data_IF_534543679347
#
_entry.id   IF_534543679347
#
_cell.length_a   1.000
_cell.length_b   1.000
_cell.length_c   1.000
_cell.angle_alpha   90.00
_cell.angle_beta   90.00
_cell.angle_gamma   90.00
#
_symmetry.space_group_name_H-M   'P 1'
#
loop_
_entity.id
_entity.type
_entity.pdbx_description
1 polymer ?
#
# COMPACT_ATOMS: atom_id res chain seq x y z
N UNK A 1 -3.30 -3.52 14.87
CA UNK A 1 -4.07 -3.83 13.12
C UNK A 1 -4.69 -3.29 12.66
N UNK A 2 -4.93 -2.58 12.06
CA UNK A 2 -6.00 -1.55 11.13
C UNK A 2 -7.09 -2.59 10.85
N UNK A 3 -7.73 -3.46 11.16
CA UNK A 3 -8.76 -4.00 11.02
C UNK A 3 -9.69 -4.20 12.06
N UNK A 4 -9.97 -3.25 13.03
CA UNK A 4 -11.06 -3.74 14.22
C UNK A 4 -11.96 -2.80 14.15
N UNK A 5 -11.76 -1.61 13.11
CA UNK A 5 -12.75 -0.24 12.97
C UNK A 5 -13.05 0.10 11.67
N UNK A 6 -12.33 -0.50 10.32
CA UNK A 6 -12.76 -0.16 9.02
C UNK A 6 -13.86 -1.22 8.22
N UNK A 7 -14.80 -0.91 8.24
CA UNK A 7 -16.27 -1.72 7.57
C UNK A 7 -15.39 -2.19 6.29
N UNK A 8 -16.02 -3.61 5.36
CA UNK A 8 -15.29 -4.12 4.38
C UNK A 8 -15.90 -2.92 3.46
N UNK A 9 -16.87 -2.50 3.22
CA UNK A 9 -16.44 -1.64 2.06
C UNK A 9 -15.77 -0.55 1.98
N UNK A 10 -15.64 0.20 3.34
CA UNK A 10 -14.38 0.96 3.29
C UNK A 10 -12.85 0.24 3.07
N UNK A 11 -12.79 -0.57 3.68
CA UNK A 11 -11.73 -1.64 3.00
C UNK A 11 -11.48 -2.27 1.45
N UNK A 12 -12.47 -2.47 0.83
CA UNK A 12 -13.03 -2.24 -0.47
C UNK A 12 -12.56 -0.80 -1.11
N UNK A 13 -12.63 0.18 -0.64
CA UNK A 13 -12.60 1.53 -1.37
C UNK A 13 -10.95 1.85 -1.27
N UNK A 14 -10.19 1.77 0.14
CA UNK A 14 -9.26 1.56 0.28
C UNK A 14 -8.05 0.59 -0.93
N UNK A 15 -8.58 -0.55 -0.87
CA UNK A 15 -8.38 -1.40 -1.87
C UNK A 15 -8.35 -0.66 -3.64
N UNK A 16 -9.47 -0.73 -3.97
CA UNK A 16 -9.69 0.08 -5.11
C UNK A 16 -8.46 1.23 -5.40
N UNK A 17 -8.59 1.87 -4.23
CA UNK A 17 -8.25 3.28 -4.47
C UNK A 17 -6.68 3.00 -4.71
N UNK A 18 -5.92 2.47 -3.78
CA UNK A 18 -4.54 1.90 -3.90
C UNK A 18 -4.56 0.71 -5.43
N UNK A 19 -4.85 -0.18 -5.81
CA UNK A 19 -4.58 -0.72 -7.16
C UNK A 19 -4.84 0.48 -7.99
N UNK A 20 -5.74 1.29 -8.43
CA UNK A 20 -6.14 2.13 -8.89
C UNK A 20 -4.45 3.48 -8.95
N UNK A 21 -3.86 3.95 -7.93
CA UNK A 21 -2.95 4.51 -8.07
C UNK A 21 -1.46 3.40 -8.29
N UNK A 22 -1.78 2.74 -8.10
CA UNK A 22 -0.01 1.73 -8.50
C UNK A 22 -0.13 1.43 -9.46
N UNK A 23 -1.29 0.92 -10.39
CA UNK A 23 -1.56 0.59 -11.63
C UNK A 23 -1.19 1.37 -12.70
N UNK A 24 -0.34 0.99 -13.72
CA UNK A 24 0.40 2.00 -14.68
C UNK A 24 0.04 1.35 -16.08
N UNK A 25 -0.13 0.09 -16.13
CA UNK A 25 -0.15 -0.40 -17.23
C UNK A 25 -1.97 -0.81 -17.24
N UNK A 26 -2.90 -0.80 -16.68
CA UNK A 26 -3.98 -1.12 -16.62
C UNK A 26 -4.63 -2.27 -16.74
N UNK A 27 -3.64 -3.14 -15.99
CA UNK A 27 -3.76 -4.83 -15.73
C UNK A 27 -4.97 -4.79 -14.65
N UNK A 28 -5.31 -3.80 -14.03
CA UNK A 28 -6.17 -4.19 -12.78
C UNK A 28 -5.73 -4.84 -11.27
N UNK A 29 -4.34 -5.00 -11.52
CA UNK A 29 -3.39 -5.88 -11.01
C UNK A 29 -2.33 -4.81 -10.45
N UNK A 30 -1.53 -5.60 -9.39
CA UNK A 30 -0.56 -4.56 -9.15
C UNK A 30 0.91 -5.27 -9.19
N UNK A 31 1.95 -5.50 -10.22
CA UNK A 31 3.10 -6.44 -10.65
C UNK A 31 4.04 -5.56 -9.64
N UNK A 32 4.81 -6.60 -9.29
CA UNK A 32 6.16 -6.26 -8.43
C UNK A 32 7.44 -4.65 -9.06
N UNK A 33 6.95 -4.73 -10.18
CA UNK A 33 7.62 -3.64 -10.70
C UNK A 33 7.03 -2.66 -10.73
N UNK A 34 5.56 -2.38 -10.37
CA UNK A 34 4.52 -1.02 -10.15
C UNK A 34 4.68 -0.76 -8.40
N UNK A 35 4.66 -2.12 -8.00
CA UNK A 35 4.75 -2.27 -6.17
C UNK A 35 6.54 -1.54 -5.90
N UNK A 36 7.25 -1.92 -6.87
CA UNK A 36 8.63 -0.97 -6.35
C UNK A 36 8.71 0.55 -7.01
N UNK A 37 7.78 0.52 -7.75
CA UNK A 37 7.68 2.03 -8.29
C UNK A 37 7.08 2.76 -7.22
N UNK A 38 6.09 2.47 -6.62
CA UNK A 38 5.06 3.32 -5.78
C UNK A 38 6.21 3.57 -4.62
N UNK A 39 6.34 2.18 -3.57
CA UNK A 39 7.54 2.49 -2.52
C UNK A 39 9.07 3.54 -3.03
N UNK A 40 9.55 3.77 -4.44
CA UNK A 40 10.15 4.23 -4.32
C UNK A 40 10.23 5.80 -3.78
N UNK A 41 8.87 6.30 -3.81
CA UNK A 41 8.64 7.71 -3.02
C UNK A 41 8.27 7.45 -1.30
N UNK A 42 8.19 6.43 -0.89
CA UNK A 42 8.38 6.14 0.17
C UNK A 42 9.74 5.41 1.16
N UNK A 43 9.90 6.05 2.49
CA UNK A 43 10.84 5.77 3.04
C UNK A 43 10.74 4.46 3.64
N UNK A 44 10.95 3.08 2.92
CA UNK A 44 11.11 2.09 3.32
C UNK A 44 12.18 1.48 4.01
N UNK A 45 13.04 2.57 4.36
CA UNK A 45 14.11 1.95 5.31
C UNK A 45 13.80 2.68 6.59
N UNK A 46 12.92 3.58 7.14
CA UNK A 46 12.42 3.74 8.26
C UNK A 46 11.19 2.99 8.41
N UNK A 47 10.55 2.60 7.61
CA UNK A 47 9.46 1.50 7.27
C UNK A 47 9.50 0.33 7.92
N UNK A 48 10.84 -0.17 7.63
CA UNK A 48 11.45 -1.76 7.38
C UNK A 48 12.11 -1.67 8.71
N UNK A 49 11.93 -0.47 9.91
CA UNK A 49 12.81 -0.35 10.63
C UNK A 49 12.06 -0.82 11.98
N UNK A 50 12.19 -1.28 13.20
CA UNK A 50 11.70 -1.31 14.31
C UNK A 50 12.51 -0.21 15.19
N UNK A 51 12.24 1.03 15.26
CA UNK A 51 12.94 1.48 16.48
C UNK A 51 12.23 1.21 17.98
N UNK A 52 13.36 0.50 18.58
CA UNK A 52 13.36 1.13 20.01
C UNK A 52 12.94 2.40 20.34
N UNK A 53 12.19 2.97 20.75
CA UNK A 53 11.48 4.46 21.38
C UNK A 53 12.19 4.03 22.85
N UNK A 54 13.14 4.81 23.24
CA UNK A 54 13.58 4.83 24.35
C UNK A 54 12.78 6.03 25.12
#
# INVERSE_FOLDING_TARGET
>A
MVGVNISDEQLGSIADRTIQEANQDGDSAISFTEFVKVLEKVDVEQKMSIRFLH
#
